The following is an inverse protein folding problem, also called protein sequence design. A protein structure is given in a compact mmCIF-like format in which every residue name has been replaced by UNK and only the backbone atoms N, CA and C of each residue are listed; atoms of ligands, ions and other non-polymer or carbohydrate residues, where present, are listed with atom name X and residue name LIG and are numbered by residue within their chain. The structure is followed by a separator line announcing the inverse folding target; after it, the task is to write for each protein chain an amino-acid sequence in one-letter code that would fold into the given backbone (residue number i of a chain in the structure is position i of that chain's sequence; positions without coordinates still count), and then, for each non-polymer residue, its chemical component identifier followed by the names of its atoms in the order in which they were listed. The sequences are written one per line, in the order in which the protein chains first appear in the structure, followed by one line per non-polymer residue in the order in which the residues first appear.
data_IF_170159445788
#
_entry.id   IF_170159445788
#
_cell.length_a   1.000
_cell.length_b   1.000
_cell.length_c   1.000
_cell.angle_alpha   90.00
_cell.angle_beta   90.00
_cell.angle_gamma   90.00
#
_symmetry.space_group_name_H-M   'P 1'
#
loop_
_entity.id
_entity.type
_entity.pdbx_description
1 polymer ?
#
# COMPACT_ATOMS: atom_id res chain seq x y z
N UNK A 1 12.06 3.35 -11.26
CA UNK A 1 10.81 3.13 -9.99
C UNK A 1 9.97 4.46 -10.75
N UNK A 2 8.96 4.28 -10.96
CA UNK A 2 8.01 5.28 -11.44
C UNK A 2 7.15 6.27 -10.33
N UNK A 3 7.68 7.56 -10.20
CA UNK A 3 7.56 8.33 -9.12
C UNK A 3 6.04 8.69 -8.71
N UNK A 4 5.63 8.65 -8.04
CA UNK A 4 4.20 9.24 -7.29
C UNK A 4 4.16 10.77 -7.47
N UNK A 5 2.71 11.10 -7.88
CA UNK A 5 2.44 12.69 -7.38
C UNK A 5 2.94 12.75 -6.03
N UNK A 6 3.85 14.13 -5.95
CA UNK A 6 3.91 14.85 -5.27
C UNK A 6 3.27 15.21 -4.10
N UNK A 7 1.64 15.73 -4.56
CA UNK A 7 0.57 16.37 -3.47
C UNK A 7 -0.43 14.67 -3.47
N UNK A 8 -0.57 14.23 -2.71
CA UNK A 8 -1.65 13.04 -2.18
C UNK A 8 -2.29 13.36 -2.56
N UNK A 9 -3.50 14.41 -1.92
CA UNK A 9 -4.88 14.84 -2.18
C UNK A 9 -4.46 15.48 -3.52
N UNK A 10 -3.84 16.35 -4.42
CA UNK A 10 -4.04 16.73 -5.88
C UNK A 10 -4.23 14.90 -6.33
N UNK A 11 -3.11 14.21 -6.11
CA UNK A 11 -3.70 13.15 -7.05
C UNK A 11 -5.04 12.40 -7.09
N UNK A 12 -5.23 12.09 -5.87
CA UNK A 12 -6.66 11.51 -5.35
C UNK A 12 -7.73 12.66 -5.99
N UNK A 13 -7.71 13.96 -5.57
CA UNK A 13 -8.62 14.58 -6.66
C UNK A 13 -8.26 14.48 -8.25
N UNK A 14 -7.24 14.11 -8.59
CA UNK A 14 -7.31 13.80 -10.45
C UNK A 14 -7.92 12.32 -10.62
N UNK A 15 -7.83 11.62 -9.80
CA UNK A 15 -8.45 10.42 -10.11
C UNK A 15 -10.20 10.53 -9.82
N UNK A 16 -10.46 11.08 -8.97
CA UNK A 16 -11.71 11.52 -8.66
C UNK A 16 -12.52 12.44 -10.45
N UNK A 17 -11.97 12.98 -10.86
CA UNK A 17 -12.02 14.14 -12.08
C UNK A 17 -11.78 13.12 -13.23
N UNK A 18 -11.02 12.43 -13.53
CA UNK A 18 -11.17 11.01 -13.95
C UNK A 18 -12.29 10.05 -14.68
N UNK A 19 -12.84 10.01 -13.52
CA UNK A 19 -14.07 8.91 -13.21
C UNK A 19 -13.96 7.39 -13.73
N UNK A 20 -13.28 6.80 -14.03
CA UNK A 20 -12.99 5.34 -15.03
C UNK A 20 -12.90 4.47 -13.95
N UNK A 21 -12.76 3.50 -14.55
CA UNK A 21 -12.44 2.12 -13.84
C UNK A 21 -10.89 1.96 -14.25
N UNK A 22 -10.64 2.80 -15.68
CA UNK A 22 -9.37 2.99 -15.80
C UNK A 22 -8.19 3.48 -15.07
N UNK A 23 -8.72 4.84 -14.51
CA UNK A 23 -8.30 5.84 -13.38
C UNK A 23 -7.79 4.97 -12.16
N UNK A 24 -8.63 4.49 -11.60
CA UNK A 24 -8.33 3.53 -10.65
C UNK A 24 -7.04 2.34 -10.79
N UNK A 25 -7.61 1.55 -11.90
CA UNK A 25 -6.59 0.58 -11.93
C UNK A 25 -5.33 1.37 -12.43
N UNK A 26 -4.98 2.32 -13.14
CA UNK A 26 -3.68 3.32 -13.18
C UNK A 26 -2.85 3.35 -11.72
N UNK A 27 -3.97 4.38 -10.97
CA UNK A 27 -3.55 4.77 -9.74
C UNK A 27 -3.04 3.37 -8.92
N UNK A 28 -3.86 2.14 -8.57
CA UNK A 28 -3.09 0.63 -8.49
C UNK A 28 -2.03 0.41 -8.50
N UNK A 29 -1.57 0.67 -10.32
CA UNK A 29 -0.48 0.24 -10.69
C UNK A 29 0.84 0.91 -10.96
N UNK A 30 0.39 2.43 -10.81
CA UNK A 30 1.64 3.44 -10.07
C UNK A 30 2.07 2.81 -8.66
N UNK A 31 1.22 2.23 -8.09
CA UNK A 31 1.79 2.22 -6.49
C UNK A 31 2.00 0.97 -6.27
N UNK A 32 1.76 -0.28 -7.46
CA UNK A 32 2.78 -1.39 -7.14
C UNK A 32 4.05 -1.00 -7.98
N UNK A 33 3.91 -0.03 -9.07
CA UNK A 33 5.43 0.04 -9.85
C UNK A 33 6.39 0.92 -8.78
N UNK A 34 5.94 1.69 -7.70
CA UNK A 34 6.41 2.72 -6.85
C UNK A 34 7.47 1.50 -6.44
N UNK A 35 6.69 0.31 -5.68
CA UNK A 35 7.57 -0.90 -4.73
C UNK A 35 8.03 -1.35 -5.40
N UNK A 36 8.06 -1.40 -6.52
CA UNK A 36 8.67 -2.01 -7.45
C UNK A 36 8.68 -3.39 -7.14
N UNK A 37 7.16 -4.16 -7.33
CA UNK A 37 6.47 -5.14 -7.66
C UNK A 37 6.81 -5.85 -6.03
N UNK A 38 7.09 -4.97 -5.01
CA UNK A 38 7.41 -6.02 -4.19
C UNK A 38 6.28 -5.97 -2.94
N UNK A 39 5.97 -6.86 -2.02
CA UNK A 39 5.17 -6.94 -1.12
C UNK A 39 5.89 -6.20 0.05
N UNK A 40 5.55 -4.97 0.78
CA UNK A 40 5.87 -3.90 2.08
C UNK A 40 6.20 -5.18 3.23
N UNK A 41 5.41 -6.11 3.42
CA UNK A 41 5.73 -6.94 4.53
C UNK A 41 6.22 -7.60 4.60
N UNK A 42 6.20 -9.02 3.32
CA UNK A 42 7.28 -10.15 3.73
C UNK A 42 8.37 -9.59 2.69
N UNK A 43 8.58 -8.83 2.12
CA UNK A 43 9.57 -8.50 1.14
C UNK A 43 9.99 -9.31 0.10
N UNK A 44 8.79 -10.10 -0.35
CA UNK A 44 8.67 -10.90 -1.83
C UNK A 44 8.59 -9.86 -2.78
N UNK A 45 9.01 -10.22 -4.56
CA UNK A 45 8.71 -9.38 -5.35
C UNK A 45 7.73 -10.65 -6.18
N UNK A 46 6.98 -10.20 -6.47
CA UNK A 46 4.90 -10.74 -7.04
C UNK A 46 5.06 -10.06 -8.86
N UNK A 47 4.42 -11.10 -9.47
CA UNK A 47 2.94 -10.44 -10.39
C UNK A 47 2.56 -9.90 -10.31
N UNK A 48 2.23 -8.62 -10.69
CA UNK A 48 0.93 -7.92 -10.73
C UNK A 48 -0.64 -8.50 -10.09
N UNK A 49 -0.42 -9.75 -10.56
CA UNK A 49 -1.82 -10.21 -10.52
C UNK A 49 -1.80 -10.86 -9.14
N UNK A 50 -0.38 -10.93 -8.34
CA UNK A 50 -0.19 -11.49 -7.09
C UNK A 50 -0.69 -10.18 -5.80
N UNK A 51 -0.28 -8.89 -6.92
CA UNK A 51 -0.11 -8.00 -5.67
C UNK A 51 -1.65 -7.62 -5.43
N UNK A 52 -1.23 -6.58 -4.56
CA UNK A 52 -2.72 -5.42 -4.21
C UNK A 52 -2.33 -4.33 -3.05
N UNK A 53 -3.24 -3.45 -3.55
CA UNK A 53 -2.97 -1.93 -2.70
C UNK A 53 -3.89 -2.42 -1.43
N UNK A 54 -3.06 -2.06 -0.26
CA UNK A 54 -3.53 -2.03 1.79
C UNK A 54 -3.32 -0.95 1.96
N UNK A 55 -3.93 -0.58 2.62
CA UNK A 55 -3.78 0.49 3.75
C UNK A 55 -3.23 0.30 5.02
N UNK A 56 -2.09 0.79 5.35
CA UNK A 56 -0.96 0.06 6.73
C UNK A 56 -2.64 0.59 7.84
N UNK A 57 -3.07 2.24 7.74
CA UNK A 57 -4.11 1.86 9.05
C UNK A 57 -5.71 1.78 7.79
N UNK A 58 -5.83 0.37 8.74
CA UNK A 58 -7.35 0.40 7.51
C UNK A 58 -8.98 1.09 7.63
N UNK A 59 -8.96 1.45 6.25
CA UNK A 59 -10.07 1.94 6.54
C UNK A 59 -11.44 1.84 7.42
N UNK A 60 -11.38 0.60 7.79
CA UNK A 60 -12.50 0.63 9.31
C UNK A 60 -12.22 1.21 10.29
N UNK A 61 -10.79 1.39 10.42
CA UNK A 61 -9.93 2.26 11.39
C UNK A 61 -10.20 3.49 11.62
N UNK A 62 -10.76 4.24 10.75
CA UNK A 62 -10.05 5.63 10.25
C UNK A 62 -8.77 5.91 9.47
N UNK A 63 -8.31 4.89 8.92
CA UNK A 63 -7.67 5.20 8.06
C UNK A 63 -7.85 5.49 6.67
N UNK A 64 -7.00 6.73 6.01
CA UNK A 64 -6.82 7.43 5.01
C UNK A 64 -6.29 6.93 3.63
N UNK A 65 -6.93 7.39 2.19
CA UNK A 65 -6.99 7.44 1.30
C UNK A 65 -5.61 8.13 0.40
N UNK A 66 -4.35 7.94 1.57
CA UNK A 66 -3.46 9.55 0.96
C UNK A 66 -2.22 8.13 1.05
N UNK A 67 -1.20 9.06 -0.43
CA UNK A 67 -0.06 8.23 -0.67
C UNK A 67 0.58 7.54 0.64
N UNK A 68 0.44 8.72 1.48
CA UNK A 68 1.47 8.28 2.54
C UNK A 68 0.78 7.33 3.42
N UNK A 69 -0.50 6.39 3.61
CA UNK A 69 -0.89 5.48 3.74
C UNK A 69 -1.60 4.43 2.98
N UNK A 70 -1.05 4.34 1.71
CA UNK A 70 -1.19 2.94 0.75
C UNK A 70 -0.01 2.33 0.45
N UNK A 71 0.08 0.99 0.35
CA UNK A 71 1.26 0.55 0.34
C UNK A 71 1.28 -0.83 -1.07
N UNK A 72 2.01 -1.50 -1.11
CA UNK A 72 1.96 -2.76 -2.24
C UNK A 72 1.79 -3.42 -1.46
N UNK A 73 1.44 -4.45 -1.43
CA UNK A 73 1.17 -5.95 -0.56
C UNK A 73 0.87 -6.89 -1.27
N UNK A 74 0.98 -8.22 -1.35
CA UNK A 74 0.94 -9.44 -1.38
C UNK A 74 -0.34 -9.19 -1.22
N UNK A 75 -1.30 -10.25 -1.83
CA UNK A 75 -2.97 -11.15 -1.80
C UNK A 75 -2.49 -11.75 -0.12
N UNK A 76 -1.89 -12.24 -0.26
CA UNK A 76 -1.61 -13.23 1.11
C UNK A 76 -1.44 -12.70 2.23
N UNK A 77 -0.46 -11.28 2.48
CA UNK A 77 -0.29 -10.43 3.48
C UNK A 77 -1.46 -9.92 3.76
N UNK A 78 -1.86 -9.43 3.08
CA UNK A 78 -3.11 -7.94 2.83
C UNK A 78 -4.44 -9.00 3.46
N UNK A 79 -4.42 -10.05 3.00
CA UNK A 79 -6.09 -10.67 3.66
C UNK A 79 -5.66 -11.56 5.05
N UNK A 80 -4.21 -11.75 5.21
CA UNK A 80 -3.52 -11.84 6.47
C UNK A 80 -4.08 -11.49 7.42
N UNK A 81 -3.77 -9.98 7.03
CA UNK A 81 -3.52 -8.42 7.93
C UNK A 81 -5.03 -7.95 8.80
N UNK A 82 -5.87 -8.37 7.36
CA UNK A 82 -7.11 -8.00 7.31
C UNK A 82 -6.97 -6.31 8.00
N UNK A 83 -8.28 -5.99 8.81
CA UNK A 83 -7.99 -4.38 9.57
C UNK A 83 -7.75 -4.96 10.97
N UNK A 84 -6.63 -5.41 11.20
CA UNK A 84 -5.81 -5.64 12.29
C UNK A 84 -5.00 -4.52 12.09
N UNK A 85 -4.03 -4.28 13.08
CA UNK A 85 -3.17 -3.39 13.38
C UNK A 85 -1.96 -3.95 13.17
N UNK A 86 -1.71 -3.09 12.00
CA UNK A 86 -0.61 -3.09 10.98
C UNK A 86 0.96 -3.78 11.75
N UNK A 87 1.43 -3.22 12.72
CA UNK A 87 2.45 -3.69 14.15
C UNK A 87 2.09 -4.70 14.45
N UNK A 88 1.53 -4.90 15.13
CA UNK A 88 1.18 -5.89 16.23
C UNK A 88 1.01 -7.22 15.09
N UNK A 89 0.05 -7.27 14.40
CA UNK A 89 0.34 -8.30 13.13
C UNK A 89 1.82 -8.92 12.34
N UNK A 90 2.43 -7.57 11.76
CA UNK A 90 3.80 -7.75 11.30
C UNK A 90 4.32 -8.30 12.42
N UNK A 91 4.90 -8.35 13.45
CA UNK A 91 5.54 -8.38 14.87
C UNK A 91 5.05 -10.04 15.20
N UNK A 92 3.73 -10.46 15.46
CA UNK A 92 3.42 -11.81 15.91
C UNK A 92 3.80 -12.89 14.22
N UNK A 93 4.00 -12.52 13.03
CA UNK A 93 4.20 -12.75 11.85
C UNK A 93 5.46 -13.05 11.37
N UNK A 94 6.10 -12.26 11.25
CA UNK A 94 7.84 -11.92 11.00
C UNK A 94 8.79 -11.26 12.15
N UNK A 95 8.64 -11.31 13.26
CA UNK A 95 9.42 -10.60 14.68
C UNK A 95 9.32 -9.36 14.08
N UNK A 96 10.27 -8.70 14.72
CA UNK A 96 10.67 -7.12 14.47
C UNK A 96 12.00 -7.49 13.45
N UNK A 97 11.90 -6.62 12.46
CA UNK A 97 12.23 -6.94 11.00
C UNK A 97 13.01 -5.15 10.97
N UNK A 98 13.51 -5.17 9.87
CA UNK A 98 14.49 -4.08 9.08
C UNK A 98 12.94 -3.23 8.36
N UNK A 99 12.18 -4.11 7.88
CA UNK A 99 10.56 -4.04 7.26
C UNK A 99 9.62 -3.03 7.95
N UNK A 100 9.76 -3.00 8.93
CA UNK A 100 8.85 -2.39 9.94
C UNK A 100 9.45 -0.55 9.43
N UNK A 101 10.57 -0.50 9.90
CA UNK A 101 11.26 0.94 9.79
C UNK A 101 11.20 1.39 8.20
N UNK A 102 10.96 0.43 7.49
CA UNK A 102 10.58 1.09 6.00
C UNK A 102 8.97 1.05 5.85
N UNK A 103 7.98 0.50 6.74
CA UNK A 103 6.60 1.62 6.55
C UNK A 103 6.76 2.60 7.78
N UNK A 104 7.22 2.27 8.71
CA UNK A 104 7.30 3.82 9.66
C UNK A 104 7.45 4.76 8.90
N UNK A 105 8.68 5.00 8.30
CA UNK A 105 9.19 5.83 6.94
C UNK A 105 8.26 6.50 6.02
N UNK A 106 7.25 5.80 5.89
CA UNK A 106 6.44 5.68 4.25
C UNK A 106 5.34 6.56 5.60
N UNK A 107 4.77 5.95 6.36
CA UNK A 107 3.62 6.41 6.87
C UNK A 107 3.45 7.71 8.03
N UNK A 108 5.24 8.21 8.32
CA UNK A 108 5.51 9.46 8.92
C UNK A 108 5.82 10.49 7.55
#
# INVERSE_FOLDING_TARGET
MTPLLPDPEHYLYNLIAMTSSDAKRLWRRSIKEHFDYTCVYCGKTYDLSQLSIDHVHPRSRGGKDTLSNVVCACKGCNQDKGSNNWLTWMRAKFGITQREQLILKHIN
#
